data_IF_460100969889
#
_entry.id   IF_460100969889
#
_cell.length_a   1.000
_cell.length_b   1.000
_cell.length_c   1.000
_cell.angle_alpha   90.00
_cell.angle_beta   90.00
_cell.angle_gamma   90.00
#
_symmetry.space_group_name_H-M   'P 1'
#
loop_
_entity.id
_entity.type
_entity.pdbx_description
1 polymer ?
#
# COMPACT_ATOMS: atom_id res chain seq x y z
N UNK A 1 21.41 -1.79 -24.33
CA UNK A 1 21.30 -1.60 -23.47
C UNK A 1 19.80 -2.07 -23.07
N UNK A 2 19.59 -2.97 -21.82
CA UNK A 2 18.38 -3.17 -21.03
C UNK A 2 17.93 -1.97 -20.58
N UNK A 3 16.93 -1.10 -20.66
CA UNK A 3 17.09 -0.20 -19.58
C UNK A 3 15.50 -0.98 -18.78
N UNK A 4 16.00 -2.31 -18.30
CA UNK A 4 14.94 -2.51 -17.50
C UNK A 4 14.86 -1.83 -16.13
N UNK A 5 13.12 -1.15 -16.31
CA UNK A 5 13.29 -0.60 -14.79
C UNK A 5 12.23 -1.22 -14.10
N UNK A 6 12.95 -0.91 -12.41
CA UNK A 6 12.34 -1.75 -11.47
C UNK A 6 11.42 -0.95 -10.71
N UNK A 7 10.18 -1.43 -10.94
CA UNK A 7 8.78 -0.73 -10.18
C UNK A 7 8.45 -1.91 -9.13
N UNK A 8 7.69 -0.84 -8.32
CA UNK A 8 6.86 -1.58 -7.32
C UNK A 8 5.44 -1.16 -7.93
N UNK A 9 4.37 -2.76 -8.06
CA UNK A 9 2.95 -2.58 -8.60
C UNK A 9 2.17 -3.21 -7.61
N UNK A 10 0.54 -3.02 -7.97
CA UNK A 10 -0.63 -3.52 -7.42
C UNK A 10 -1.54 -4.25 -8.60
N UNK A 11 -1.83 -4.97 -8.36
CA UNK A 11 -2.64 -5.55 -9.81
C UNK A 11 -3.69 -6.97 -9.43
N UNK A 12 -4.75 -6.45 -10.05
CA UNK A 12 -6.12 -7.23 -9.68
C UNK A 12 -6.13 -8.45 -10.83
N UNK A 13 -6.63 -9.04 -10.13
CA UNK A 13 -6.26 -10.86 -10.70
C UNK A 13 -7.89 -11.00 -10.57
N UNK A 14 -8.50 -10.55 -11.69
CA UNK A 14 -9.64 -10.99 -11.86
C UNK A 14 -10.21 -12.00 -11.91
N UNK A 15 -9.90 -13.48 -12.60
CA UNK A 15 -10.07 -14.71 -12.68
C UNK A 15 -10.25 -14.97 -11.04
N UNK A 16 -9.10 -14.70 -9.82
CA UNK A 16 -9.35 -15.45 -8.54
C UNK A 16 -10.31 -14.32 -7.72
N UNK A 17 -10.31 -13.16 -8.10
CA UNK A 17 -10.71 -11.97 -7.36
C UNK A 17 -10.16 -11.43 -5.98
N UNK A 18 -8.89 -11.39 -6.23
CA UNK A 18 -7.77 -11.20 -5.51
C UNK A 18 -6.56 -10.08 -5.90
N UNK A 19 -5.96 -9.17 -5.28
CA UNK A 19 -5.38 -8.42 -5.44
C UNK A 19 -4.02 -9.24 -4.97
N UNK A 20 -3.06 -8.32 -6.15
CA UNK A 20 -1.66 -9.23 -5.90
C UNK A 20 -0.80 -7.88 -5.82
N UNK A 21 0.51 -7.87 -4.98
CA UNK A 21 1.21 -7.03 -4.56
C UNK A 21 2.75 -7.38 -5.04
N UNK A 22 3.37 -6.70 -5.53
CA UNK A 22 4.88 -6.90 -6.27
C UNK A 22 5.89 -5.56 -5.82
N UNK A 23 6.74 -5.68 -4.82
CA UNK A 23 7.66 -4.92 -4.22
C UNK A 23 8.63 -4.47 -5.43
N UNK A 24 8.92 -5.49 -6.22
CA UNK A 24 9.57 -5.33 -7.11
C UNK A 24 9.50 -6.24 -8.33
N UNK A 25 9.51 -5.68 -9.30
CA UNK A 25 9.42 -5.89 -11.11
C UNK A 25 10.03 -5.25 -11.87
N UNK A 26 10.56 -6.32 -12.76
CA UNK A 26 11.15 -5.90 -14.02
C UNK A 26 10.37 -5.81 -15.22
N UNK A 27 10.56 -4.57 -15.52
CA UNK A 27 9.45 -4.37 -16.77
C UNK A 27 10.63 -3.38 -17.82
N UNK A 28 10.02 -4.38 -19.06
CA UNK A 28 10.81 -3.76 -20.29
C UNK A 28 10.12 -2.58 -20.80
N UNK A 29 10.84 -0.91 -20.64
CA UNK A 29 10.20 0.26 -20.79
C UNK A 29 10.30 0.55 -22.10
N UNK A 30 11.04 -0.46 -23.28
CA UNK A 30 10.90 -0.44 -24.35
C UNK A 30 10.03 -1.11 -25.09
N UNK A 31 9.72 -1.77 -24.37
CA UNK A 31 8.92 -2.88 -25.22
C UNK A 31 7.19 -3.25 -24.60
N UNK A 32 6.48 -4.47 -25.42
CA UNK A 32 5.13 -5.19 -24.71
C UNK A 32 5.67 -6.22 -23.93
N UNK A 33 4.95 -6.01 -22.56
CA UNK A 33 5.18 -7.26 -21.83
C UNK A 33 3.57 -7.85 -20.82
N UNK A 34 3.17 -8.80 -20.78
CA UNK A 34 2.17 -9.11 -20.40
C UNK A 34 2.60 -9.11 -18.32
N UNK A 35 1.68 -8.30 -17.82
CA UNK A 35 1.12 -8.41 -16.46
C UNK A 35 1.35 -9.38 -15.90
N UNK A 36 0.76 -10.49 -16.62
CA UNK A 36 0.30 -11.77 -16.09
C UNK A 36 2.11 -12.43 -15.88
N UNK A 37 2.69 -12.42 -16.40
CA UNK A 37 4.26 -12.57 -16.36
C UNK A 37 5.08 -11.96 -15.09
N UNK A 38 4.73 -11.01 -14.35
CA UNK A 38 5.16 -10.36 -13.65
C UNK A 38 5.10 -11.03 -11.74
N UNK A 39 6.18 -11.69 -11.33
CA UNK A 39 6.11 -12.09 -10.59
C UNK A 39 5.41 -11.27 -9.39
N UNK A 40 4.38 -11.91 -8.23
CA UNK A 40 3.34 -11.18 -7.79
C UNK A 40 3.60 -12.13 -6.04
N UNK A 41 2.86 -11.59 -5.51
CA UNK A 41 2.30 -12.32 -4.19
C UNK A 41 0.86 -11.88 -3.52
N UNK A 42 -0.09 -12.99 -3.81
CA UNK A 42 -1.45 -12.25 -3.93
C UNK A 42 -1.73 -12.24 -1.95
N UNK A 43 -2.72 -11.10 -1.91
CA UNK A 43 -3.79 -10.77 -0.85
C UNK A 43 -4.73 -10.91 -0.79
N UNK A 44 -5.33 -11.80 -0.86
CA UNK A 44 -6.86 -12.32 -0.22
C UNK A 44 -7.55 -11.40 -0.23
N UNK A 45 -7.07 -10.88 1.31
CA UNK A 45 -7.73 -9.96 2.27
C UNK A 45 -7.96 -8.81 2.03
N UNK A 46 -7.43 -8.14 0.67
CA UNK A 46 -7.66 -6.69 0.01
C UNK A 46 -8.66 -6.81 -0.98
N UNK A 47 -9.66 -5.81 -0.99
CA UNK A 47 -10.76 -5.86 -1.58
C UNK A 47 -10.55 -5.28 -2.72
N UNK A 48 -10.67 -6.50 -3.76
CA UNK A 48 -10.49 -6.22 -5.39
C UNK A 48 -11.00 -4.86 -6.07
N UNK A 49 -11.83 -4.34 -5.23
CA UNK A 49 -12.45 -2.72 -5.67
C UNK A 49 -11.28 -1.70 -5.22
N UNK A 50 -10.27 -2.14 -4.53
CA UNK A 50 -9.65 -1.00 -3.66
C UNK A 50 -8.84 -0.30 -4.72
N UNK A 51 -8.76 0.66 -4.67
CA UNK A 51 -7.58 1.70 -5.30
C UNK A 51 -6.43 1.29 -4.37
N UNK A 52 -5.09 0.32 -4.50
CA UNK A 52 -3.75 0.40 -4.07
C UNK A 52 -3.51 1.64 -4.40
N UNK A 53 -2.81 2.34 -3.34
CA UNK A 53 -1.81 3.33 -3.10
C UNK A 53 -0.66 2.94 -3.03
N UNK A 54 0.87 2.92 -3.65
CA UNK A 54 1.96 2.74 -3.33
C UNK A 54 2.56 3.83 -3.13
N UNK A 55 3.56 4.01 -1.86
CA UNK A 55 3.92 5.31 -1.41
C UNK A 55 5.38 4.69 -1.63
N UNK A 56 6.37 5.80 -1.52
CA UNK A 56 7.80 5.82 -1.04
C UNK A 56 8.51 6.86 -0.50
N UNK A 57 8.56 6.77 0.75
CA UNK A 57 9.06 7.52 1.96
C UNK A 57 10.25 7.56 2.79
N UNK A 58 10.86 7.66 2.99
CA UNK A 58 12.12 7.91 4.32
C UNK A 58 11.72 8.47 5.34
N UNK A 59 11.28 7.33 6.27
CA UNK A 59 10.51 6.91 7.60
C UNK A 59 12.15 6.85 8.53
N UNK A 60 12.60 7.51 9.63
CA UNK A 60 13.56 6.96 10.70
C UNK A 60 14.54 7.26 9.62
N UNK A 61 15.25 7.49 8.25
CA UNK A 61 16.15 7.67 7.74
C UNK A 61 16.43 6.03 6.89
N UNK A 62 15.34 5.21 6.78
CA UNK A 62 14.55 3.75 6.16
C UNK A 62 14.11 3.82 4.94
N UNK A 63 14.27 4.25 4.02
CA UNK A 63 13.74 4.30 2.18
C UNK A 63 12.61 3.15 2.97
N UNK A 64 11.01 3.69 2.40
CA UNK A 64 10.34 2.16 3.29
C UNK A 64 9.00 2.26 1.64
N UNK A 65 8.92 1.35 1.10
CA UNK A 65 7.50 1.59 0.19
C UNK A 65 6.30 0.61 1.22
N UNK A 66 4.89 1.81 0.94
CA UNK A 66 4.36 1.27 1.03
C UNK A 66 2.78 0.68 0.30
N UNK A 67 1.97 -0.07 0.23
CA UNK A 67 1.06 -0.18 -0.10
C UNK A 67 -0.32 0.03 0.79
N UNK A 68 -0.96 0.76 0.59
CA UNK A 68 -2.32 1.25 1.55
C UNK A 68 -3.27 0.65 0.22
N UNK A 69 -4.20 0.09 1.04
CA UNK A 69 -5.56 -0.83 0.48
C UNK A 69 -6.83 -1.30 1.58
N UNK A 70 -7.81 -1.10 0.74
CA UNK A 70 -8.84 -1.20 1.44
C UNK A 70 -9.33 -2.64 1.63
N UNK A 71 -9.19 -4.01 2.91
CA UNK A 71 -9.70 -4.72 2.95
C UNK A 71 -11.15 -5.39 2.76
N UNK A 72 -11.41 -6.38 2.42
CA UNK A 72 -12.74 -7.15 2.71
C UNK A 72 -13.81 -7.17 3.97
N UNK A 73 -12.82 -6.68 4.91
CA UNK A 73 -12.96 -5.94 6.29
C UNK A 73 -13.16 -4.48 6.50
N UNK A 74 -13.52 -3.62 5.61
CA UNK A 74 -13.58 -2.34 5.60
C UNK A 74 -12.60 -1.59 6.19
N UNK A 75 -11.34 -2.15 6.18
CA UNK A 75 -10.03 -1.57 7.11
C UNK A 75 -9.07 -1.15 5.92
N UNK A 76 -8.49 -0.48 6.39
CA UNK A 76 -7.42 0.41 5.67
C UNK A 76 -5.91 -0.76 6.07
N UNK A 77 -5.81 -1.50 5.22
CA UNK A 77 -4.22 -1.73 5.15
C UNK A 77 -2.97 -1.36 5.00
N UNK A 78 -2.01 -1.53 5.70
CA UNK A 78 -0.68 -0.40 5.08
C UNK A 78 -0.13 -1.37 4.74
N UNK A 79 0.95 -1.99 4.58
CA UNK A 79 2.25 -2.79 4.05
C UNK A 79 3.36 -2.20 4.24
N UNK A 80 4.28 -2.07 4.72
CA UNK A 80 5.38 -1.91 5.09
C UNK A 80 6.56 -2.64 4.72
N UNK A 81 6.81 -2.36 3.47
CA UNK A 81 8.18 -3.25 2.95
C UNK A 81 9.45 -2.24 2.89
N UNK A 82 10.42 -2.71 2.99
CA UNK A 82 11.55 -2.03 2.96
C UNK A 82 11.94 -2.14 1.60
N UNK A 83 12.49 -0.62 1.12
CA UNK A 83 12.64 -0.42 -0.49
C UNK A 83 14.02 -1.15 -0.74
N UNK A 84 15.00 -1.41 -0.56
CA UNK A 84 16.61 -1.99 -0.31
C UNK A 84 16.27 -3.84 -0.51
N UNK A 85 15.43 -3.89 0.62
CA UNK A 85 15.51 -5.76 0.66
C UNK A 85 14.22 -6.05 0.09
N UNK A 86 13.43 -5.30 -0.02
CA UNK A 86 11.73 -5.71 -0.47
C UNK A 86 10.94 -6.42 0.44
N UNK A 87 11.61 -6.38 1.61
CA UNK A 87 11.21 -7.42 2.72
C UNK A 87 10.01 -6.63 3.39
N UNK A 88 9.12 -7.65 4.26
CA UNK A 88 7.97 -6.69 4.69
C UNK A 88 8.08 -6.69 6.02
N UNK A 89 8.43 -5.43 6.82
CA UNK A 89 8.68 -5.02 7.70
C UNK A 89 7.51 -4.88 8.64
N UNK A 90 6.62 -4.36 7.87
CA UNK A 90 5.29 -4.27 9.29
C UNK A 90 4.00 -3.72 8.42
N UNK A 91 2.94 -4.57 9.22
CA UNK A 91 1.83 -4.38 8.61
C UNK A 91 0.86 -3.73 9.49
N UNK A 92 0.13 -2.61 9.37
CA UNK A 92 -1.09 -1.67 9.99
C UNK A 92 -2.46 -1.61 9.40
N UNK A 93 -3.39 -1.99 10.08
CA UNK A 93 -5.27 -1.99 9.55
C UNK A 93 -5.59 -0.72 10.69
N UNK A 94 -6.19 0.08 9.83
CA UNK A 94 -7.16 1.04 10.21
C UNK A 94 -8.23 1.20 10.26
N UNK A 95 -9.53 1.67 11.41
CA UNK A 95 -10.62 1.56 10.49
C UNK A 95 -11.25 0.05 11.15
N UNK A 96 -12.77 0.24 11.24
CA UNK A 96 -13.31 -1.13 11.35
C UNK A 96 -14.72 -1.33 11.20
N UNK A 97 -15.57 -0.25 11.10
CA UNK A 97 -17.12 0.19 10.95
C UNK A 97 -17.21 0.02 9.14
N UNK A 98 -16.42 0.91 9.14
CA UNK A 98 -17.17 1.87 7.31
C UNK A 98 -15.55 1.58 6.95
N UNK A 99 -16.28 0.85 5.35
CA UNK A 99 -14.88 1.25 4.58
C UNK A 99 -13.95 2.64 4.55
N UNK A 100 -12.52 2.46 4.10
CA UNK A 100 -11.51 3.44 4.39
C UNK A 100 -10.65 3.26 3.15
N UNK A 101 -11.19 4.21 2.07
CA UNK A 101 -10.24 4.67 0.79
C UNK A 101 -9.18 5.24 1.09
N UNK A 102 -8.27 5.18 0.70
CA UNK A 102 -6.79 6.36 0.84
C UNK A 102 -7.10 7.22 0.00
N UNK A 103 -6.75 8.48 0.71
CA UNK A 103 -6.58 9.61 -1.19
C UNK A 103 -5.40 9.93 -1.21
N UNK A 104 -5.17 10.14 0.11
CA UNK A 104 -3.24 10.83 0.47
C UNK A 104 -2.86 10.62 1.69
N UNK A 105 -1.24 11.30 1.98
CA UNK A 105 -0.71 10.51 2.79
C UNK A 105 0.93 11.73 2.97
N UNK A 106 0.94 12.13 4.16
CA UNK A 106 2.36 12.44 4.29
C UNK A 106 2.44 12.66 5.66
N UNK A 107 4.24 12.87 5.61
CA UNK A 107 4.64 12.69 6.96
C UNK A 107 4.72 13.84 7.58
N UNK A 108 4.33 13.41 9.33
CA UNK A 108 4.23 14.74 9.98
C UNK A 108 5.62 14.91 10.86
N UNK A 109 5.65 16.58 10.59
CA UNK A 109 7.20 17.05 11.77
C UNK A 109 7.30 15.89 13.01
N UNK A 110 6.80 15.67 13.31
CA UNK A 110 7.06 14.52 14.54
C UNK A 110 7.59 13.44 14.20
N UNK A 111 7.70 13.02 13.12
CA UNK A 111 7.96 11.59 12.48
C UNK A 111 6.72 11.08 12.37
N UNK A 112 5.97 10.83 12.92
CA UNK A 112 4.16 10.35 12.64
C UNK A 112 4.34 10.09 11.19
N UNK A 113 2.61 9.12 10.47
CA UNK A 113 2.62 9.47 9.57
C UNK A 113 1.05 9.92 9.21
N UNK A 114 0.63 11.10 8.99
CA UNK A 114 -0.86 11.31 8.24
C UNK A 114 -1.16 10.42 6.84
N UNK A 115 -2.67 10.05 7.30
CA UNK A 115 -3.12 9.79 6.02
C UNK A 115 -4.35 10.05 5.88
N UNK A 116 -4.93 10.66 4.84
CA UNK A 116 -6.25 11.28 4.46
C UNK A 116 -7.10 10.52 3.33
N UNK A 117 -8.11 10.22 4.09
CA UNK A 117 -8.65 9.05 3.51
C UNK A 117 -10.38 9.45 3.27
N UNK A 118 -11.06 8.45 2.68
CA UNK A 118 -12.26 8.82 2.27
C UNK A 118 -13.57 7.74 2.83
N UNK A 119 -14.22 7.57 3.96
CA UNK A 119 -15.05 6.75 4.32
C UNK A 119 -16.26 6.95 4.42
N UNK A 120 -17.62 6.40 4.85
CA UNK A 120 -18.67 6.41 4.34
C UNK A 120 -19.39 6.06 5.37
N UNK A 121 -20.48 7.07 5.67
CA UNK A 121 -21.72 6.77 7.15
C UNK A 121 -22.59 6.04 6.28
N UNK A 122 -22.87 5.08 7.18
CA UNK A 122 -24.57 4.44 6.81
C UNK A 122 -24.79 4.22 5.47
N UNK A 123 -23.15 3.87 4.53
CA UNK A 123 -22.86 3.27 3.47
C UNK A 123 -23.37 4.48 2.41
N UNK A 124 -23.64 5.47 2.24
CA UNK A 124 -23.84 6.48 1.53
C UNK A 124 -23.76 7.92 1.72
N UNK A 125 -22.86 7.79 2.79
CA UNK A 125 -22.62 9.13 2.97
C UNK A 125 -21.28 9.62 3.03
N UNK A 126 -20.52 10.09 1.80
CA UNK A 126 -19.48 10.00 2.10
C UNK A 126 -18.77 11.14 2.83
N UNK A 127 -17.93 10.86 3.62
CA UNK A 127 -17.02 12.03 4.67
C UNK A 127 -15.56 11.59 4.48
N UNK A 128 -14.54 12.69 4.84
CA UNK A 128 -13.28 12.77 5.18
C UNK A 128 -12.90 11.95 6.83
N UNK A 129 -11.60 11.14 6.30
CA UNK A 129 -11.25 10.96 7.61
C UNK A 129 -9.59 11.41 7.78
N UNK A 130 -9.40 11.58 9.00
CA UNK A 130 -7.98 11.72 9.07
C UNK A 130 -7.32 10.91 9.98
N UNK A 131 -6.36 9.83 10.08
CA UNK A 131 -5.37 8.43 10.31
C UNK A 131 -4.06 9.46 10.80
N UNK A 132 -3.60 9.78 12.27
CA UNK A 132 -2.64 9.81 12.64
C UNK A 132 -1.76 8.59 12.96
N UNK A 133 -0.81 8.07 12.65
CA UNK A 133 0.10 7.53 13.03
C UNK A 133 1.28 7.44 13.84
N UNK A 134 1.44 7.19 15.23
CA UNK A 134 2.82 8.05 15.87
C UNK A 134 3.41 7.37 15.41
N UNK A 135 5.22 7.82 15.76
CA UNK A 135 6.55 7.47 14.79
C UNK A 135 7.21 6.37 15.78
N UNK A 136 6.58 6.03 16.86
CA UNK A 136 6.45 4.28 17.91
C UNK A 136 5.81 3.20 16.91
N UNK A 137 5.04 3.80 16.64
CA UNK A 137 4.61 1.90 15.57
C UNK A 137 4.42 2.06 14.24
N UNK A 138 5.51 3.08 13.43
CA UNK A 138 6.16 3.07 12.34
C UNK A 138 7.64 3.14 12.22
N UNK A 139 8.22 2.93 13.51
CA UNK A 139 9.93 2.67 13.86
C UNK A 139 10.00 1.44 13.61
N UNK A 140 10.68 1.02 12.46
CA UNK A 140 11.36 -0.24 12.23
C UNK A 140 12.88 -0.53 12.77
N UNK A 141 13.46 0.33 13.27
CA UNK A 141 14.88 0.25 13.85
C UNK A 141 14.80 -0.32 15.44
N UNK A 142 13.86 -0.61 16.04
CA UNK A 142 13.93 -1.80 17.65
C UNK A 142 13.74 -2.95 17.06
N UNK A 143 15.16 -3.27 17.28
CA UNK A 143 15.13 -4.73 18.09
C UNK A 143 14.71 -4.85 19.74
#
# INVERSE_FOLDING_TARGET
MNNDGTFAIAKSKFNVGEIALATKSSIDIDGIQNVSQLEDEAYPELSTKSNVRIIREAINEQEILIYAATTNSNQLALYFFDALNYELKHTLYLGHTNPVEIASFFQANDGGLVIVGKTMIVGRYERIILYKIPSDKINFNHE
#
